data_IF_364236190762
#
_entry.id   IF_364236190762
#
_cell.length_a   1.000
_cell.length_b   1.000
_cell.length_c   1.000
_cell.angle_alpha   90.00
_cell.angle_beta   90.00
_cell.angle_gamma   90.00
#
_symmetry.space_group_name_H-M   'P 1'
#
loop_
_entity.id
_entity.type
_entity.pdbx_description
1 polymer ?
#
# COMPACT_ATOMS: atom_id res chain seq x y z
N UNK A 1 18.29 5.81 -23.43
CA UNK A 1 18.23 4.18 -22.80
C UNK A 1 18.30 2.82 -23.18
N UNK A 2 16.93 2.74 -23.96
CA UNK A 2 16.32 1.60 -24.64
C UNK A 2 17.14 1.38 -25.75
N UNK A 3 17.17 2.16 -26.78
CA UNK A 3 18.05 2.03 -27.83
C UNK A 3 19.67 1.51 -27.73
N UNK A 4 20.09 1.68 -26.37
CA UNK A 4 21.48 1.27 -26.39
C UNK A 4 21.68 0.09 -25.66
N UNK A 5 20.36 -0.98 -25.24
CA UNK A 5 20.50 -1.95 -25.03
C UNK A 5 19.51 -2.98 -25.87
N UNK A 6 18.93 -2.55 -26.62
CA UNK A 6 17.76 -3.06 -27.73
C UNK A 6 17.68 -2.85 -29.14
N UNK A 7 17.68 -3.13 -29.82
CA UNK A 7 17.37 -3.03 -31.31
C UNK A 7 16.22 -2.87 -31.92
N UNK A 8 15.91 -1.57 -32.27
CA UNK A 8 14.30 -1.15 -32.93
C UNK A 8 14.59 -2.12 -34.44
N UNK A 9 12.92 -2.23 -34.03
CA UNK A 9 12.86 -3.29 -35.10
C UNK A 9 12.99 -2.91 -36.72
N UNK A 10 12.96 -1.43 -37.42
CA UNK A 10 12.89 -0.56 -38.70
C UNK A 10 14.48 0.08 -38.18
N UNK A 11 15.45 -0.38 -37.61
CA UNK A 11 17.03 0.31 -37.61
C UNK A 11 16.88 1.36 -37.09
N UNK A 12 15.87 2.26 -37.17
CA UNK A 12 15.71 3.60 -36.55
C UNK A 12 15.83 4.04 -35.03
N UNK A 13 16.41 5.33 -34.70
CA UNK A 13 15.97 6.07 -33.92
C UNK A 13 14.58 6.73 -33.50
N UNK A 14 14.01 6.08 -32.49
CA UNK A 14 12.76 7.56 -32.33
C UNK A 14 13.19 8.48 -31.85
N UNK A 15 13.18 9.85 -32.11
CA UNK A 15 13.62 11.23 -31.96
C UNK A 15 12.43 11.61 -30.35
N UNK A 16 13.36 12.30 -30.18
CA UNK A 16 12.03 12.78 -28.53
C UNK A 16 10.79 13.57 -29.13
N UNK A 17 10.48 13.92 -30.60
CA UNK A 17 9.64 14.74 -31.15
C UNK A 17 8.58 13.50 -31.12
N UNK A 18 9.04 12.37 -31.91
CA UNK A 18 8.07 10.92 -32.05
C UNK A 18 7.13 10.78 -30.70
N UNK A 19 8.65 10.82 -29.61
CA UNK A 19 7.70 9.85 -28.35
C UNK A 19 6.76 11.17 -27.73
N UNK A 20 7.46 12.08 -27.81
CA UNK A 20 6.30 13.90 -27.08
C UNK A 20 4.70 13.25 -27.96
N UNK A 21 4.63 13.04 -29.60
CA UNK A 21 3.83 12.84 -30.14
C UNK A 21 2.53 11.41 -29.59
N UNK A 22 3.68 10.59 -29.23
CA UNK A 22 2.90 9.07 -28.93
C UNK A 22 2.40 9.50 -27.51
N UNK A 23 2.93 9.94 -26.67
CA UNK A 23 2.57 10.23 -25.20
C UNK A 23 1.27 11.43 -25.22
N UNK A 24 1.17 12.52 -26.13
CA UNK A 24 0.27 13.01 -26.48
C UNK A 24 -0.89 12.59 -26.76
N UNK A 25 -0.98 11.39 -27.45
CA UNK A 25 -1.91 10.98 -28.59
C UNK A 25 -2.38 9.84 -27.73
N UNK A 26 -2.24 9.07 -26.50
CA UNK A 26 -2.40 8.16 -25.50
C UNK A 26 -3.53 9.04 -24.55
N UNK A 27 -4.83 8.28 -24.73
CA UNK A 27 -6.28 8.71 -24.69
C UNK A 27 -6.42 7.95 -23.33
N UNK A 28 -7.42 8.67 -22.32
CA UNK A 28 -7.89 7.64 -21.02
C UNK A 28 -8.60 6.33 -21.36
N UNK A 29 -9.68 6.57 -22.50
CA UNK A 29 -9.45 4.79 -23.23
C UNK A 29 -8.82 4.17 -23.57
N UNK A 30 -7.56 4.79 -24.00
CA UNK A 30 -6.22 3.74 -24.13
C UNK A 30 -5.68 3.34 -23.00
N UNK A 31 -5.78 4.33 -21.68
CA UNK A 31 -5.27 3.24 -20.61
C UNK A 31 -6.27 2.20 -20.25
N UNK A 32 -7.37 2.79 -19.98
CA UNK A 32 -8.17 1.68 -19.35
C UNK A 32 -8.33 0.27 -20.69
N UNK A 33 -7.95 0.67 -22.17
CA UNK A 33 -8.00 -0.56 -22.61
C UNK A 33 -6.73 -1.29 -22.15
N UNK A 34 -5.89 -0.35 -22.10
CA UNK A 34 -4.53 -0.97 -21.41
C UNK A 34 -4.63 -1.93 -20.73
N UNK A 35 -4.95 -1.64 -19.40
CA UNK A 35 -5.32 -2.22 -18.09
C UNK A 35 -6.32 -3.02 -18.47
N UNK A 36 -7.02 -3.47 -18.80
CA UNK A 36 -8.33 -4.11 -19.38
C UNK A 36 -7.54 -5.68 -20.07
N UNK A 37 -6.27 -5.23 -21.33
CA UNK A 37 -5.76 -5.94 -21.33
C UNK A 37 -4.33 -6.60 -20.58
N UNK A 38 -4.09 -6.17 -20.00
CA UNK A 38 -3.19 -6.41 -18.61
C UNK A 38 -3.54 -7.57 -17.82
N UNK A 39 -4.97 -7.15 -17.20
CA UNK A 39 -6.05 -7.82 -16.39
C UNK A 39 -6.37 -9.33 -17.16
N UNK A 40 -6.21 -9.52 -18.02
CA UNK A 40 -6.30 -10.75 -18.68
C UNK A 40 -4.99 -11.55 -19.12
N UNK A 41 -3.93 -11.35 -18.30
CA UNK A 41 -2.76 -11.41 -18.48
C UNK A 41 -2.43 -12.42 -17.13
N UNK A 42 -3.29 -11.73 -16.02
CA UNK A 42 -2.63 -12.05 -14.78
C UNK A 42 -2.69 -13.80 -14.49
N UNK A 43 -2.03 -14.10 -13.77
CA UNK A 43 -1.87 -15.79 -13.47
C UNK A 43 -3.33 -15.74 -12.08
N UNK A 44 -3.83 -16.42 -12.35
CA UNK A 44 -4.74 -16.75 -11.39
C UNK A 44 -4.86 -16.87 -10.32
N UNK A 45 -5.26 -16.57 -9.48
CA UNK A 45 -4.99 -16.45 -7.79
C UNK A 45 -4.03 -16.34 -6.88
N UNK A 46 -2.96 -15.07 -8.14
CA UNK A 46 -1.72 -14.37 -7.58
C UNK A 46 -2.24 -13.16 -6.75
N UNK A 47 -1.29 -12.65 -5.84
CA UNK A 47 -1.36 -11.94 -5.15
C UNK A 47 -1.08 -10.67 -5.58
N UNK A 48 -1.73 -9.36 -5.43
CA UNK A 48 -1.76 -8.24 -6.18
C UNK A 48 -1.01 -7.22 -4.76
N UNK A 49 -0.18 -7.06 -4.96
CA UNK A 49 0.84 -5.74 -4.03
C UNK A 49 -0.02 -4.54 -4.74
N UNK A 50 -0.41 -3.67 -3.49
CA UNK A 50 -0.87 -2.15 -3.79
C UNK A 50 -0.21 -1.33 -2.81
N UNK A 51 0.64 -0.38 -3.90
CA UNK A 51 1.61 0.57 -2.80
C UNK A 51 1.47 2.07 -3.49
N UNK A 52 2.01 3.00 -3.11
CA UNK A 52 2.44 4.49 -3.18
C UNK A 52 3.14 4.80 -3.24
N UNK A 53 4.18 5.64 -4.20
CA UNK A 53 5.23 6.02 -4.26
C UNK A 53 4.80 7.66 -4.50
N UNK A 54 5.92 8.38 -3.99
CA UNK A 54 6.14 9.54 -3.59
C UNK A 54 7.13 10.29 -5.41
N UNK A 55 6.41 11.03 -6.22
CA UNK A 55 7.58 11.75 -7.39
C UNK A 55 7.60 13.06 -7.10
N UNK A 56 8.59 13.61 -6.28
CA UNK A 56 9.02 14.77 -6.45
C UNK A 56 9.01 15.45 -7.92
N UNK A 57 8.65 16.62 -8.31
CA UNK A 57 8.35 17.90 -9.12
C UNK A 57 8.47 19.21 -8.68
N UNK A 58 9.45 19.80 -9.64
CA UNK A 58 8.91 21.28 -9.73
C UNK A 58 8.25 22.03 -11.25
N UNK A 59 7.26 21.14 -11.62
CA UNK A 59 6.96 21.45 -12.24
C UNK A 59 5.66 22.33 -11.69
N UNK A 60 4.86 23.61 -11.97
CA UNK A 60 4.08 24.30 -11.43
C UNK A 60 2.90 24.08 -12.65
N UNK A 61 3.16 23.76 -13.58
CA UNK A 61 1.87 23.15 -14.91
C UNK A 61 1.10 21.77 -14.59
N UNK A 62 1.51 20.96 -13.88
CA UNK A 62 0.67 19.86 -13.12
C UNK A 62 -0.29 20.10 -11.87
N UNK A 63 -1.01 20.07 -12.40
CA UNK A 63 -1.87 20.53 -11.19
C UNK A 63 -1.92 18.97 -10.00
N UNK A 64 -1.85 18.05 -10.50
CA UNK A 64 -1.43 16.86 -9.17
C UNK A 64 -0.04 17.05 -8.34
N UNK A 65 0.67 18.13 -9.09
CA UNK A 65 1.76 18.15 -8.01
C UNK A 65 1.56 19.32 -6.52
N UNK A 66 1.51 18.77 -5.78
CA UNK A 66 1.31 19.14 -4.40
C UNK A 66 2.09 19.15 -3.15
N UNK A 67 2.39 19.75 -2.54
CA UNK A 67 2.88 19.71 -0.74
C UNK A 67 2.39 18.94 -0.16
N UNK A 68 2.77 17.48 0.07
CA UNK A 68 2.06 16.42 0.65
C UNK A 68 3.52 16.03 1.72
N UNK A 69 3.35 14.83 2.52
CA UNK A 69 3.89 13.91 3.03
C UNK A 69 5.53 13.10 2.19
N UNK A 70 6.57 13.81 1.70
CA UNK A 70 7.37 13.16 0.53
C UNK A 70 8.11 11.84 1.23
N UNK A 71 8.32 11.01 1.02
CA UNK A 71 9.20 10.22 1.29
C UNK A 71 10.42 10.23 1.07
N UNK A 72 11.35 11.10 0.13
CA UNK A 72 12.43 11.18 -0.14
C UNK A 72 12.78 12.41 0.78
N UNK A 73 12.49 13.17 1.19
CA UNK A 73 12.62 14.25 2.50
C UNK A 73 13.08 15.39 1.75
N UNK A 74 12.91 15.49 0.51
CA UNK A 74 13.74 16.79 -0.35
C UNK A 74 12.82 17.44 0.06
N UNK A 75 11.78 18.06 0.25
CA UNK A 75 11.27 19.22 1.17
C UNK A 75 10.74 19.71 -0.68
N UNK A 76 10.29 18.94 -1.60
CA UNK A 76 9.67 19.37 -2.73
C UNK A 76 8.13 19.12 -3.11
N UNK A 77 7.68 19.63 -3.77
CA UNK A 77 5.89 19.10 -4.11
C UNK A 77 5.86 17.90 -4.82
N UNK A 78 5.19 17.27 -5.14
CA UNK A 78 5.08 15.81 -4.87
C UNK A 78 3.98 15.22 -6.17
N UNK A 79 4.04 14.89 -6.68
CA UNK A 79 2.72 13.43 -7.47
C UNK A 79 2.77 12.34 -6.57
N UNK A 80 1.63 11.96 -6.15
CA UNK A 80 1.47 10.43 -6.34
C UNK A 80 1.14 9.27 -7.16
N UNK A 81 2.13 8.63 -7.20
CA UNK A 81 1.55 7.78 -8.34
C UNK A 81 1.56 5.47 -7.60
N UNK A 82 0.18 5.85 -7.14
CA UNK A 82 -0.51 4.29 -6.97
C UNK A 82 -0.71 3.22 -7.84
N UNK A 83 -0.29 2.16 -7.67
CA UNK A 83 0.19 1.12 -8.11
C UNK A 83 -0.26 -0.01 -8.00
N UNK A 84 -0.62 -1.13 -8.69
CA UNK A 84 -1.15 -2.21 -8.34
C UNK A 84 0.08 -3.17 -9.20
N UNK A 85 0.66 -4.39 -8.79
CA UNK A 85 1.43 -5.20 -9.28
C UNK A 85 1.39 -6.56 -8.99
N UNK A 86 1.56 -7.66 -9.70
CA UNK A 86 1.47 -8.89 -9.25
C UNK A 86 2.65 -9.91 -9.07
N UNK A 87 2.63 -10.58 -7.84
CA UNK A 87 3.44 -10.84 -7.36
C UNK A 87 4.31 -11.88 -8.47
N UNK A 88 3.48 -12.44 -8.27
CA UNK A 88 3.85 -13.87 -9.59
C UNK A 88 3.81 -13.64 -10.98
N UNK A 89 3.27 -13.10 -11.49
CA UNK A 89 3.40 -12.26 -13.09
C UNK A 89 4.32 -11.64 -13.09
N UNK A 90 4.58 -10.86 -11.70
CA UNK A 90 5.96 -9.43 -12.38
C UNK A 90 5.47 -8.43 -13.00
N UNK A 91 4.18 -8.42 -13.23
CA UNK A 91 3.31 -7.00 -14.33
C UNK A 91 2.71 -6.25 -13.49
N UNK A 92 2.76 -4.85 -13.80
CA UNK A 92 2.10 -3.70 -12.94
C UNK A 92 0.85 -3.81 -14.11
N UNK A 93 -0.18 -4.39 -13.41
CA UNK A 93 -1.80 -4.00 -13.63
C UNK A 93 -2.23 -2.78 -14.29
N UNK A 94 -2.05 -1.86 -13.33
CA UNK A 94 -2.65 -0.63 -12.98
C UNK A 94 -2.06 0.63 -12.41
N UNK A 95 -1.86 1.27 -12.88
CA UNK A 95 -1.62 3.05 -11.78
C UNK A 95 -2.68 4.22 -11.41
N UNK A 96 -2.29 4.94 -10.91
CA UNK A 96 -3.25 6.30 -10.95
C UNK A 96 -2.21 7.01 -10.55
N UNK A 97 -2.22 8.23 -10.80
CA UNK A 97 -1.40 9.27 -10.50
C UNK A 97 -2.54 10.30 -9.57
N UNK A 98 -2.13 10.14 -8.36
CA UNK A 98 -3.13 11.39 -7.31
C UNK A 98 -2.14 12.49 -6.95
N UNK A 99 -2.79 13.41 -5.99
CA UNK A 99 -2.32 14.66 -6.06
C UNK A 99 -1.33 14.36 -4.11
N UNK A 100 -0.38 15.09 -4.76
CA UNK A 100 0.79 14.83 -3.69
C UNK A 100 0.60 14.99 -2.30
N UNK A 101 -0.57 15.51 -1.82
CA UNK A 101 -0.95 15.81 -0.46
C UNK A 101 -1.87 14.57 0.06
N UNK A 102 -2.69 13.39 -0.65
CA UNK A 102 -3.56 12.61 -1.30
C UNK A 102 -3.33 11.49 0.08
N UNK A 103 -3.35 11.05 1.23
CA UNK A 103 -3.39 10.12 2.19
C UNK A 103 -3.09 8.95 1.48
N UNK A 104 -2.63 7.75 2.05
CA UNK A 104 -2.48 6.17 1.16
C UNK A 104 -4.40 5.81 1.77
N UNK A 105 -4.54 5.57 3.26
CA UNK A 105 -6.02 5.32 3.29
C UNK A 105 -6.87 6.03 2.46
N UNK A 106 -6.55 7.07 2.05
CA UNK A 106 -8.24 7.29 1.08
C UNK A 106 -8.33 7.22 -0.26
N UNK A 107 -7.28 5.86 -0.96
CA UNK A 107 -6.84 5.87 -2.29
C UNK A 107 -7.79 4.62 -2.23
N UNK A 108 -7.73 3.84 -1.47
CA UNK A 108 -8.27 2.33 -1.34
C UNK A 108 -9.34 2.08 -2.02
N UNK A 109 -10.24 3.06 -1.96
CA UNK A 109 -11.80 3.50 -1.81
C UNK A 109 -11.77 3.22 -3.56
N UNK A 110 -10.97 4.74 -3.70
CA UNK A 110 -10.98 4.49 -5.32
C UNK A 110 -10.20 3.90 -6.20
N UNK A 111 -9.19 2.56 -5.93
CA UNK A 111 -8.95 1.64 -6.59
C UNK A 111 -9.90 0.51 -6.53
N UNK A 112 -10.42 0.53 -5.75
CA UNK A 112 -12.06 -0.20 -5.69
C UNK A 112 -13.02 -0.22 -6.50
N UNK A 113 -13.41 0.92 -6.65
CA UNK A 113 -14.08 1.47 -7.61
C UNK A 113 -13.52 1.19 -9.35
N UNK A 114 -12.30 1.92 -9.38
CA UNK A 114 -11.92 1.15 -10.52
C UNK A 114 -11.33 0.27 -11.47
N UNK A 115 -11.22 -1.09 -10.08
CA UNK A 115 -11.24 -2.31 -10.62
C UNK A 115 -12.59 -2.88 -11.27
N UNK A 116 -13.51 -2.42 -10.18
CA UNK A 116 -14.89 -2.49 -10.57
C UNK A 116 -15.01 -2.13 -12.11
N UNK A 117 -14.54 -0.68 -12.43
CA UNK A 117 -15.11 -0.60 -13.53
C UNK A 117 -14.18 -0.99 -15.06
N UNK A 118 -12.97 -1.80 -14.79
CA UNK A 118 -12.01 -2.56 -15.29
C UNK A 118 -12.68 -3.78 -15.27
N UNK A 119 -13.81 -4.08 -14.66
CA UNK A 119 -14.39 -5.79 -14.91
C UNK A 119 -12.98 -6.60 -14.12
N UNK A 120 -12.48 -6.44 -13.29
CA UNK A 120 -11.31 -7.39 -12.57
C UNK A 120 -12.00 -7.21 -11.40
N UNK A 121 -12.44 -8.84 -11.29
CA UNK A 121 -13.16 -9.49 -9.89
C UNK A 121 -12.04 -9.94 -9.20
N UNK A 122 -12.60 -10.17 -7.91
CA UNK A 122 -11.79 -11.59 -7.11
C UNK A 122 -10.44 -11.24 -7.00
N UNK A 123 -9.96 -9.92 -7.00
CA UNK A 123 -8.85 -9.88 -6.47
C UNK A 123 -8.25 -10.51 -5.18
N UNK A 124 -6.62 -10.30 -4.77
CA UNK A 124 -6.07 -10.52 -3.23
C UNK A 124 -5.29 -9.20 -3.09
N UNK A 125 -5.86 -8.39 -2.74
CA UNK A 125 -4.96 -7.54 -2.42
C UNK A 125 -3.82 -7.65 -1.03
N UNK A 126 -2.49 -7.08 -1.66
CA UNK A 126 -1.41 -6.88 -0.25
C UNK A 126 -1.30 -5.52 -0.33
N UNK A 127 -0.98 -5.14 0.87
CA UNK A 127 -1.43 -3.52 1.40
C UNK A 127 -0.26 -3.40 2.38
N UNK A 128 0.56 -2.07 2.50
CA UNK A 128 1.11 -1.84 3.88
C UNK A 128 0.30 -1.09 4.80
N UNK A 129 0.97 -0.39 6.05
CA UNK A 129 0.25 -0.52 7.13
C UNK A 129 -0.33 0.78 6.98
N UNK A 130 0.05 1.86 6.15
CA UNK A 130 -0.78 3.30 5.46
C UNK A 130 -1.69 2.84 5.28
N UNK A 131 -2.02 1.99 5.05
CA UNK A 131 -3.57 1.95 4.21
C UNK A 131 -4.71 1.25 5.06
N UNK A 132 -3.96 0.96 6.40
CA UNK A 132 -4.74 1.12 7.22
C UNK A 132 -5.96 1.44 7.62
N UNK A 133 -7.03 1.51 7.81
CA UNK A 133 -8.37 2.23 8.17
C UNK A 133 -9.65 1.05 8.41
N UNK A 134 -10.30 1.42 9.31
CA UNK A 134 -11.85 0.67 9.57
C UNK A 134 -12.78 0.82 8.40
N UNK A 135 -12.57 2.25 7.80
CA UNK A 135 -13.34 2.50 6.74
C UNK A 135 -12.97 1.65 5.63
N UNK A 136 -11.72 1.11 5.06
CA UNK A 136 -10.93 0.09 4.41
C UNK A 136 -11.41 -1.12 4.30
N UNK A 137 -11.25 -1.60 5.49
CA UNK A 137 -11.33 -2.88 6.06
C UNK A 137 -12.94 -2.91 5.97
N UNK A 138 -13.42 -1.94 6.12
CA UNK A 138 -15.19 -2.31 5.77
C UNK A 138 -15.67 -2.36 4.36
N UNK A 139 -14.89 -1.47 3.89
CA UNK A 139 -15.12 -1.54 2.06
C UNK A 139 -14.78 -2.95 1.44
N UNK A 140 -13.56 -3.19 1.95
CA UNK A 140 -12.80 -4.46 1.51
C UNK A 140 -13.67 -5.83 1.50
N UNK A 141 -14.45 -5.34 2.96
CA UNK A 141 -15.24 -6.61 3.32
C UNK A 141 -16.89 -6.66 2.46
N UNK A 142 -17.18 -5.41 2.49
CA UNK A 142 -18.31 -5.04 1.33
C UNK A 142 -18.11 -5.86 0.05
N UNK A 143 -17.40 -5.46 -0.56
CA UNK A 143 -16.59 -5.53 -1.91
C UNK A 143 -16.39 -6.85 -2.26
N UNK A 144 -16.45 -7.88 -1.04
CA UNK A 144 -15.97 -8.90 -1.13
C UNK A 144 -14.63 -9.63 -1.61
N UNK A 145 -13.60 -8.09 -1.44
CA UNK A 145 -12.25 -8.33 -2.08
C UNK A 145 -11.08 -8.99 -0.77
N UNK A 146 -10.41 -10.51 -1.16
CA UNK A 146 -9.61 -10.90 -0.12
C UNK A 146 -8.36 -9.94 0.06
N UNK A 147 -7.92 -9.92 1.68
CA UNK A 147 -6.99 -8.87 1.47
C UNK A 147 -5.89 -9.23 2.63
N UNK A 148 -4.91 -9.20 2.89
CA UNK A 148 -3.61 -9.05 3.27
C UNK A 148 -3.15 -8.03 3.51
N UNK A 149 -3.22 -6.61 4.76
CA UNK A 149 -2.69 -5.39 5.45
C UNK A 149 -2.37 -5.31 6.67
N UNK A 150 -1.09 -4.95 6.56
CA UNK A 150 -0.41 -4.95 7.51
C UNK A 150 -0.60 -3.70 8.62
N UNK A 151 -0.79 -3.85 10.13
CA UNK A 151 -1.84 -3.46 11.23
C UNK A 151 -0.52 -2.65 11.92
N UNK A 152 -0.44 -1.38 12.44
CA UNK A 152 -0.18 -0.75 13.68
C UNK A 152 -0.55 -2.01 15.21
N UNK A 153 0.44 -2.38 15.91
CA UNK A 153 0.48 -3.08 17.35
C UNK A 153 -0.55 -2.00 18.27
N UNK A 154 -0.73 -0.69 18.13
CA UNK A 154 -1.22 0.25 19.04
C UNK A 154 -2.53 0.08 18.88
N UNK A 155 -3.09 -0.34 17.41
CA UNK A 155 -4.56 -0.64 17.41
C UNK A 155 -5.10 -1.30 18.15
N UNK A 156 -6.24 -0.22 18.70
CA UNK A 156 -7.22 -1.24 20.11
C UNK A 156 -7.31 -2.85 19.89
N UNK A 157 -7.79 -3.02 18.30
CA UNK A 157 -8.22 -4.26 17.96
C UNK A 157 -7.05 -4.95 17.78
N UNK A 158 -5.93 -4.84 17.59
CA UNK A 158 -4.66 -5.20 17.40
C UNK A 158 -4.37 -5.51 19.00
N UNK A 159 -3.89 -5.15 19.50
CA UNK A 159 -3.55 -5.37 20.81
C UNK A 159 -4.61 -6.12 21.43
N UNK A 160 -5.70 -5.64 21.73
CA UNK A 160 -6.61 -6.59 22.35
C UNK A 160 -7.08 -8.13 22.35
N UNK A 161 -6.54 -8.35 21.28
CA UNK A 161 -5.61 -9.65 20.73
C UNK A 161 -4.54 -9.93 20.47
N UNK A 162 -3.90 -9.25 20.85
CA UNK A 162 -2.34 -9.83 21.31
C UNK A 162 -2.27 -9.81 23.31
N UNK A 163 -2.65 -9.12 23.48
CA UNK A 163 -2.45 -9.18 25.47
C UNK A 163 -3.26 -10.36 25.75
N UNK A 164 -3.67 -11.60 25.02
CA UNK A 164 -4.19 -13.05 25.75
C UNK A 164 -2.62 -14.20 25.29
N UNK A 165 -2.38 -13.36 24.36
CA UNK A 165 -1.10 -14.16 24.04
C UNK A 165 0.17 -13.83 24.28
N UNK A 166 0.31 -12.92 24.27
CA UNK A 166 1.74 -12.21 25.18
C UNK A 166 2.89 -12.41 25.24
N UNK A 167 2.50 -13.68 26.27
CA UNK A 167 3.30 -14.27 27.35
C UNK A 167 4.07 -15.48 26.90
N UNK A 168 3.16 -15.80 26.41
CA UNK A 168 3.49 -17.46 25.20
C UNK A 168 3.79 -17.18 24.12
N UNK A 169 3.90 -16.19 23.24
CA UNK A 169 4.23 -15.45 22.60
C UNK A 169 5.47 -16.02 21.59
N UNK A 170 6.85 -15.55 22.98
CA UNK A 170 7.76 -16.16 22.40
C UNK A 170 8.41 -17.07 22.74
N UNK A 171 7.56 -18.52 22.88
CA UNK A 171 7.87 -19.67 23.03
C UNK A 171 8.69 -20.66 21.63
N UNK A 172 9.27 -21.74 22.15
CA UNK A 172 9.88 -22.48 20.71
C UNK A 172 8.85 -22.51 20.02
N UNK A 173 8.16 -23.25 20.09
CA UNK A 173 6.44 -23.71 19.60
C UNK A 173 6.12 -22.98 18.36
N UNK A 174 6.81 -21.63 18.37
CA UNK A 174 6.05 -20.41 17.58
C UNK A 174 7.06 -19.89 17.12
N UNK A 175 8.61 -20.41 17.09
CA UNK A 175 9.45 -20.30 16.24
C UNK A 175 9.71 -20.67 15.18
N UNK A 176 10.30 -20.24 14.16
CA UNK A 176 10.22 -20.24 12.48
C UNK A 176 11.43 -20.53 12.28
N UNK A 177 12.51 -21.81 12.12
CA UNK A 177 13.70 -21.56 11.96
C UNK A 177 13.89 -20.79 10.01
N UNK A 178 12.80 -21.39 9.29
CA UNK A 178 12.99 -20.76 7.90
C UNK A 178 12.62 -19.20 7.34
N UNK A 179 12.59 -18.51 8.44
CA UNK A 179 12.22 -16.79 8.39
C UNK A 179 13.02 -16.16 9.83
N UNK A 180 13.37 -17.10 10.59
CA UNK A 180 14.35 -16.60 11.55
C UNK A 180 13.37 -15.85 12.34
N UNK A 181 12.49 -15.70 12.95
CA UNK A 181 11.46 -14.78 13.83
C UNK A 181 10.02 -16.22 14.21
N UNK A 182 9.53 -15.33 15.55
CA UNK A 182 8.35 -16.21 16.07
C UNK A 182 7.52 -15.40 15.53
N UNK A 183 6.07 -16.59 15.25
CA UNK A 183 4.97 -16.31 14.42
C UNK A 183 3.98 -16.98 15.13
N UNK A 184 2.37 -15.88 15.38
CA UNK A 184 1.43 -16.74 15.39
C UNK A 184 0.12 -16.22 15.19
N UNK A 185 -0.75 -16.85 14.82
CA UNK A 185 -1.92 -16.92 14.13
C UNK A 185 -3.17 -16.88 15.08
N UNK A 186 -3.91 -15.58 15.28
CA UNK A 186 -5.37 -15.60 16.16
C UNK A 186 -6.46 -15.51 15.05
N UNK A 187 -7.47 -16.38 15.27
CA UNK A 187 -8.42 -16.19 14.58
C UNK A 187 -9.26 -15.01 15.56
N UNK A 188 -9.84 -14.31 15.15
CA UNK A 188 -11.12 -13.02 15.50
C UNK A 188 -12.46 -12.97 14.64
N UNK A 189 -12.91 -11.81 15.11
CA UNK A 189 -14.29 -11.59 14.52
C UNK A 189 -13.87 -9.93 14.66
N UNK A 190 -14.45 -9.34 12.91
CA UNK A 190 -14.39 -8.27 12.46
C UNK A 190 -15.84 -7.79 12.44
N UNK A 191 -16.35 -6.76 13.24
CA UNK A 191 -17.89 -6.46 13.16
C UNK A 191 -17.97 -4.78 12.86
N UNK A 192 -18.70 -4.29 11.67
CA UNK A 192 -18.56 -3.52 10.80
C UNK A 192 -20.27 -2.98 10.92
N UNK A 193 -21.28 -1.74 10.49
CA UNK A 193 -22.46 -1.64 9.99
C UNK A 193 -22.47 -1.14 8.55
N UNK A 194 -23.62 -1.96 8.11
CA UNK A 194 -24.21 -2.06 7.12
C UNK A 194 -25.47 -1.14 6.99
N UNK A 195 -25.62 -0.60 5.93
CA UNK A 195 -26.42 0.48 5.69
C UNK A 195 -27.32 -0.59 4.41
N UNK A 196 -28.48 -1.02 4.19
CA UNK A 196 -29.42 -1.65 3.78
C UNK A 196 -29.72 -1.05 2.57
N UNK A 197 -29.55 -1.16 1.59
CA UNK A 197 -30.27 -0.20 0.34
C UNK A 197 -31.37 0.44 0.22
N UNK A 198 -32.36 -0.87 0.49
CA UNK A 198 -33.38 -0.91 -0.01
C UNK A 198 -34.43 -0.42 1.19
N UNK A 199 -34.18 -0.37 2.85
CA UNK A 199 -34.54 -0.10 4.02
C UNK A 199 -34.65 0.57 4.63
N UNK A 200 -33.15 1.37 4.56
CA UNK A 200 -32.78 2.57 5.75
C UNK A 200 -32.45 2.51 6.72
N UNK A 201 -32.04 0.82 7.17
CA UNK A 201 -31.95 -0.07 8.18
C UNK A 201 -30.33 -0.15 8.58
N UNK A 202 -29.88 0.17 9.61
CA UNK A 202 -28.63 -0.59 9.60
C UNK A 202 -28.41 -1.90 9.89
N UNK A 203 -27.74 -2.70 9.84
CA UNK A 203 -27.05 -3.99 10.16
C UNK A 203 -25.64 -4.43 10.44
N UNK A 204 -25.82 -4.95 11.94
CA UNK A 204 -24.45 -5.08 12.42
C UNK A 204 -23.73 -6.98 11.19
N UNK A 205 -22.61 -6.34 10.34
CA UNK A 205 -22.19 -7.88 10.09
C UNK A 205 -20.62 -7.82 11.57
N UNK A 206 -20.65 -9.36 10.56
CA UNK A 206 -19.51 -9.81 11.57
C UNK A 206 -18.67 -11.03 10.83
N UNK A 207 -17.45 -10.54 9.81
CA UNK A 207 -16.72 -10.92 9.41
C UNK A 207 -15.28 -11.64 10.07
N UNK A 208 -15.38 -13.16 10.02
CA UNK A 208 -13.95 -13.90 10.44
C UNK A 208 -12.91 -13.10 10.14
N UNK A 209 -11.64 -12.82 10.86
CA UNK A 209 -10.31 -12.20 10.09
C UNK A 209 -9.52 -13.15 11.10
N UNK A 210 -8.28 -13.30 10.69
CA UNK A 210 -7.21 -13.50 11.13
C UNK A 210 -6.08 -12.73 11.39
N UNK A 211 -5.60 -12.74 12.34
CA UNK A 211 -4.33 -11.55 12.86
C UNK A 211 -3.02 -12.62 12.53
N UNK A 212 -2.25 -12.30 12.01
CA UNK A 212 -0.95 -12.75 11.98
C UNK A 212 0.45 -11.80 12.79
N UNK A 213 0.50 -12.05 14.03
CA UNK A 213 1.90 -11.59 14.45
C UNK A 213 3.15 -12.38 14.63
N UNK A 214 4.04 -11.22 14.43
CA UNK A 214 5.70 -11.68 13.92
C UNK A 214 6.49 -10.99 14.97
N UNK A 215 7.61 -11.52 15.20
CA UNK A 215 8.71 -11.34 16.11
C UNK A 215 9.73 -11.52 15.61
N UNK A 216 10.47 -10.61 15.29
CA UNK A 216 11.73 -11.16 14.97
C UNK A 216 12.65 -10.04 16.10
N UNK A 217 14.06 -10.63 16.49
CA UNK A 217 14.92 -10.06 17.72
C UNK A 217 15.72 -9.73 16.98
N UNK A 218 16.25 -9.45 16.32
CA UNK A 218 17.36 -8.64 15.54
C UNK A 218 16.62 -7.32 15.63
N UNK A 219 15.64 -7.61 14.50
CA UNK A 219 15.16 -6.07 14.29
C UNK A 219 14.40 -5.66 15.66
N UNK A 220 14.20 -6.05 16.53
CA UNK A 220 13.40 -5.46 17.84
C UNK A 220 14.90 -4.71 18.49
N UNK A 221 16.16 -5.15 18.37
CA UNK A 221 16.97 -4.85 18.90
C UNK A 221 17.48 -3.92 18.38
N UNK A 222 17.47 -3.86 16.61
CA UNK A 222 17.90 -2.36 16.01
C UNK A 222 17.04 -1.13 16.85
N UNK A 223 15.31 -1.41 16.67
CA UNK A 223 14.52 -0.38 16.49
C UNK A 223 14.81 -0.07 18.29
N UNK A 224 14.96 -0.78 19.30
CA UNK A 224 15.82 -0.20 20.29
C UNK A 224 16.64 0.57 20.27
N UNK A 225 17.75 0.25 19.50
CA UNK A 225 19.13 1.35 19.51
C UNK A 225 18.47 2.04 18.95
N UNK A 226 17.65 2.28 17.83
CA UNK A 226 17.32 3.40 17.09
C UNK A 226 17.06 4.77 17.73
N UNK A 227 15.81 4.17 19.02
CA UNK A 227 14.99 4.39 19.66
C UNK A 227 15.39 5.00 20.92
N UNK A 228 16.78 4.56 21.05
CA UNK A 228 18.04 5.50 22.19
C UNK A 228 18.62 6.21 21.25
N UNK A 229 18.98 6.09 20.33
CA UNK A 229 19.90 7.40 19.64
C UNK A 229 18.97 8.31 19.38
N UNK A 230 17.21 8.19 19.30
CA UNK A 230 16.37 9.45 18.94
C UNK A 230 16.85 10.41 20.32
N UNK A 231 16.46 9.22 21.66
CA UNK A 231 16.44 9.88 23.06
C UNK A 231 17.27 10.36 23.04
N UNK A 232 18.50 10.38 23.00
CA UNK A 232 19.45 11.03 23.40
C UNK A 232 20.01 12.40 22.19
N UNK A 233 19.96 12.35 21.39
CA UNK A 233 19.60 13.57 20.08
C UNK A 233 18.76 14.30 20.74
N UNK A 234 17.50 14.06 20.84
CA UNK A 234 16.46 15.23 21.91
C UNK A 234 16.86 15.72 22.91
N UNK A 235 17.52 14.37 24.10
CA UNK A 235 17.61 15.14 25.32
C UNK A 235 19.20 16.25 25.05
N UNK A 236 19.64 16.02 23.74
CA UNK A 236 21.25 17.19 23.95
C UNK A 236 20.49 18.65 23.42
N UNK A 237 19.12 18.04 22.27
CA UNK A 237 18.49 19.62 21.81
C UNK A 237 18.03 20.37 22.86
N UNK A 238 17.58 19.60 23.51
CA UNK A 238 16.15 20.27 24.71
C UNK A 238 17.87 20.62 25.72
N UNK A 239 19.30 20.08 26.05
CA UNK A 239 20.18 20.80 26.99
C UNK A 239 20.73 22.17 26.07
N UNK A 240 20.62 22.60 25.14
CA UNK A 240 21.32 23.09 23.95
C UNK A 240 20.28 24.51 24.11
N UNK A 241 19.21 24.44 23.86
CA UNK A 241 18.19 24.98 23.95
C UNK A 241 17.68 26.02 25.45
N UNK A 242 18.12 25.50 26.52
CA UNK A 242 18.09 25.98 27.68
C UNK A 242 19.78 26.61 28.21
N UNK A 243 20.78 26.72 27.17
CA UNK A 243 21.82 27.46 27.90
C UNK A 243 21.38 28.68 26.40
N UNK A 244 20.33 29.26 26.24
CA UNK A 244 20.74 30.25 25.53
C UNK A 244 19.59 30.70 26.71
#
# INVERSE_FOLDING_TARGET
KWHTTHKHPYEKNIPSQRSSELFASITEENKEHFFRLQGKRRIENEYWAYDITSISSYSELISQVQWGNNREDDRLPQINLAMVFGEESNLPFYYRELAGNIWDSKTVKNLLADLNVLGIPKVKLVMDRGFYSEENINGLFKDHIKFLIAARISLKFIKSNLDPIYETFRSFEHYSEKYDLYAQTVQSKWTYVEMRPNKGDTVTMEKRVYLYYYFNIDKAAEDEKAFDRKLIKLQRELESEKRV
#
